data_IF_823466541315
#
_entry.id   IF_823466541315
#
_cell.length_a   1.000
_cell.length_b   1.000
_cell.length_c   1.000
_cell.angle_alpha   90.00
_cell.angle_beta   90.00
_cell.angle_gamma   90.00
#
_symmetry.space_group_name_H-M   'P 1'
#
loop_
_entity.id
_entity.type
_entity.pdbx_description
1 polymer ?
#
# COMPACT_ATOMS: atom_id res chain seq x y z
N UNK A 1 -17.12 16.83 32.80
CA UNK A 1 -16.82 16.07 31.18
C UNK A 1 -15.87 16.86 30.59
N UNK A 2 -14.37 16.24 30.51
CA UNK A 2 -13.41 16.83 29.69
C UNK A 2 -13.99 16.65 28.16
N UNK A 3 -14.21 17.05 26.99
CA UNK A 3 -14.72 16.85 25.73
C UNK A 3 -13.83 15.92 24.55
N UNK A 4 -12.57 16.43 25.48
CA UNK A 4 -11.53 15.95 24.81
C UNK A 4 -11.16 14.22 24.53
N UNK A 5 -11.87 13.61 26.15
CA UNK A 5 -11.90 12.17 25.86
C UNK A 5 -12.39 11.58 24.92
N UNK A 6 -13.66 11.92 24.38
CA UNK A 6 -14.35 11.53 22.93
C UNK A 6 -14.48 12.02 21.61
N UNK A 7 -13.06 13.13 21.29
CA UNK A 7 -12.49 13.36 20.25
C UNK A 7 -11.85 12.18 19.02
N UNK A 8 -12.59 10.98 18.26
CA UNK A 8 -12.25 10.70 17.36
C UNK A 8 -11.31 11.10 16.12
N UNK A 9 -10.11 11.09 16.21
CA UNK A 9 -9.03 11.82 15.56
C UNK A 9 -9.15 11.47 13.70
N UNK A 10 -9.49 12.51 13.40
CA UNK A 10 -9.84 12.51 11.89
C UNK A 10 -9.17 11.31 11.23
N UNK A 11 -8.07 11.34 11.30
CA UNK A 11 -6.68 10.96 10.85
C UNK A 11 -6.35 9.23 10.95
N UNK A 12 -7.24 8.77 12.23
CA UNK A 12 -6.84 7.50 12.85
C UNK A 12 -6.52 6.79 10.86
N UNK A 13 -7.37 6.34 9.99
CA UNK A 13 -7.58 6.00 9.10
C UNK A 13 -6.66 6.43 8.04
N UNK A 14 -5.84 7.61 8.16
CA UNK A 14 -5.22 7.95 7.11
C UNK A 14 -4.01 6.59 6.60
N UNK A 15 -4.17 6.27 5.32
CA UNK A 15 -2.83 5.96 4.74
C UNK A 15 -1.44 6.61 4.95
N UNK A 16 -0.32 5.37 5.30
CA UNK A 16 0.76 5.75 5.64
C UNK A 16 0.99 6.61 4.06
N UNK A 17 1.36 7.92 4.76
CA UNK A 17 2.17 8.81 3.31
C UNK A 17 3.92 8.35 3.51
N UNK A 18 4.08 8.10 2.02
CA UNK A 18 5.65 7.91 1.99
C UNK A 18 6.49 9.24 1.46
N UNK A 19 6.89 10.13 1.41
CA UNK A 19 7.27 11.23 0.63
C UNK A 19 6.11 12.32 0.31
N UNK A 20 5.13 12.39 1.05
CA UNK A 20 3.91 13.38 0.19
C UNK A 20 2.96 12.22 -0.80
N UNK A 21 3.82 11.02 -0.77
CA UNK A 21 2.83 10.00 -2.37
C UNK A 21 2.24 8.64 -1.61
N UNK A 22 1.11 8.51 -1.70
CA UNK A 22 0.89 6.76 -1.19
C UNK A 22 2.06 6.19 -1.64
N UNK A 23 1.96 5.12 -0.40
CA UNK A 23 3.06 4.41 0.04
C UNK A 23 3.05 3.26 -1.07
N UNK A 24 1.65 3.01 -1.21
CA UNK A 24 1.21 1.83 -3.06
C UNK A 24 1.57 2.65 -3.89
N UNK A 25 1.77 3.87 -4.27
CA UNK A 25 2.37 4.17 -5.41
C UNK A 25 3.72 4.61 -5.58
N UNK A 26 4.62 4.93 -4.54
CA UNK A 26 5.86 4.70 -4.22
C UNK A 26 6.26 3.26 -4.67
N UNK A 27 5.68 2.09 -4.21
CA UNK A 27 6.11 0.67 -3.95
C UNK A 27 6.41 0.60 -5.67
N UNK A 28 4.79 1.04 -6.41
CA UNK A 28 5.04 0.75 -8.02
C UNK A 28 6.54 1.03 -8.79
N UNK A 29 6.52 2.19 -8.65
CA UNK A 29 7.64 3.30 -9.07
C UNK A 29 8.95 2.46 -8.65
N UNK A 30 9.18 2.35 -7.21
CA UNK A 30 10.32 1.91 -6.93
C UNK A 30 10.70 0.64 -7.51
N UNK A 31 9.60 0.03 -7.33
CA UNK A 31 9.48 -1.43 -7.95
C UNK A 31 10.23 -1.76 -9.72
N UNK A 32 10.06 -0.81 -10.48
CA UNK A 32 10.17 -0.55 -12.03
C UNK A 32 11.78 -0.34 -11.90
N UNK A 33 12.11 0.92 -10.63
CA UNK A 33 13.78 1.35 -11.00
C UNK A 33 14.46 0.32 -10.51
N UNK A 34 14.12 -0.81 -9.62
CA UNK A 34 15.03 -1.57 -8.90
C UNK A 34 15.13 -2.56 -10.28
N UNK A 35 14.00 -3.18 -10.63
CA UNK A 35 14.34 -4.08 -11.96
C UNK A 35 15.34 -2.68 -13.27
N UNK A 36 14.65 -1.82 -13.90
CA UNK A 36 15.68 -1.23 -14.35
C UNK A 36 17.19 -1.33 -14.26
N UNK A 37 17.07 -1.41 -12.96
CA UNK A 37 18.71 -2.08 -11.95
C UNK A 37 19.69 -2.81 -12.50
N UNK A 38 18.99 -4.05 -12.25
CA UNK A 38 19.01 -5.24 -12.83
C UNK A 38 19.14 -5.88 -14.34
N UNK A 39 18.63 -5.11 -14.93
CA UNK A 39 18.79 -4.44 -16.81
C UNK A 39 19.50 -3.81 -17.43
N UNK A 40 20.71 -3.09 -16.59
CA UNK A 40 20.81 -2.20 -17.10
C UNK A 40 20.45 -1.00 -17.90
N UNK A 41 19.00 -0.68 -17.88
CA UNK A 41 17.90 -0.22 -18.64
C UNK A 41 17.13 0.83 -17.53
N UNK A 42 18.46 1.75 -17.14
CA UNK A 42 17.47 2.22 -15.62
C UNK A 42 16.62 3.65 -16.11
N UNK A 43 17.09 4.28 -17.18
CA UNK A 43 16.57 5.41 -17.48
C UNK A 43 15.05 5.03 -18.49
N UNK A 44 14.90 4.12 -19.24
CA UNK A 44 13.83 3.54 -19.63
C UNK A 44 12.69 3.20 -18.49
N UNK A 45 13.25 2.59 -17.26
CA UNK A 45 12.45 1.49 -16.84
C UNK A 45 11.92 2.92 -15.22
N UNK A 46 12.84 3.59 -15.26
CA UNK A 46 12.04 4.73 -14.74
C UNK A 46 11.58 5.51 -15.29
N UNK A 47 11.31 5.92 -16.17
CA UNK A 47 10.08 6.85 -17.20
C UNK A 47 9.00 6.06 -17.34
N UNK A 48 9.16 4.71 -17.56
CA UNK A 48 7.91 3.67 -17.35
C UNK A 48 7.63 3.31 -16.02
N UNK A 49 8.24 3.10 -15.15
CA UNK A 49 7.82 3.34 -13.71
C UNK A 49 6.69 4.26 -13.24
N UNK A 50 7.57 5.67 -14.02
CA UNK A 50 6.70 7.00 -13.41
C UNK A 50 5.50 7.22 -14.00
N UNK A 51 5.53 6.46 -15.48
CA UNK A 51 4.32 6.70 -16.06
C UNK A 51 3.11 5.71 -15.60
N UNK A 52 3.51 3.91 -15.35
CA UNK A 52 2.71 3.44 -14.83
C UNK A 52 2.06 3.52 -13.24
N UNK A 53 3.37 4.61 -12.23
CA UNK A 53 2.80 4.84 -11.27
C UNK A 53 1.85 5.99 -11.36
N UNK A 54 1.64 7.08 -12.17
CA UNK A 54 0.83 7.69 -12.30
C UNK A 54 -0.71 7.08 -13.13
N UNK A 55 -0.21 6.23 -14.00
CA UNK A 55 -1.97 5.50 -14.34
C UNK A 55 -2.48 5.18 -13.43
N UNK A 56 -1.71 4.00 -12.91
CA UNK A 56 -2.19 3.19 -10.73
C UNK A 56 -2.55 4.39 -10.25
N UNK A 57 -2.21 5.56 -9.75
CA UNK A 57 -2.52 6.15 -9.03
C UNK A 57 -3.74 7.08 -9.54
N UNK A 58 -4.06 7.85 -11.15
CA UNK A 58 -5.04 7.71 -11.47
C UNK A 58 -6.45 6.75 -11.24
N UNK A 59 -5.99 5.24 -11.25
CA UNK A 59 -7.39 4.15 -11.21
C UNK A 59 -7.39 3.86 -10.05
N UNK A 60 -6.58 4.31 -9.04
CA UNK A 60 -6.53 4.38 -7.68
C UNK A 60 -7.77 4.99 -6.93
N UNK A 61 -8.09 6.53 -8.00
CA UNK A 61 -8.72 7.66 -7.69
C UNK A 61 -10.24 7.29 -7.83
N UNK A 62 -10.67 6.62 -8.76
CA UNK A 62 -11.58 5.77 -9.31
C UNK A 62 -12.06 4.18 -8.41
N UNK A 63 -11.16 3.12 -7.96
CA UNK A 63 -11.32 2.32 -7.67
C UNK A 63 -11.28 2.06 -5.81
N UNK A 64 -10.89 2.73 -5.46
CA UNK A 64 -11.19 2.55 -3.49
C UNK A 64 -9.67 2.35 -3.17
N UNK A 65 -9.63 2.74 -1.80
CA UNK A 65 -8.54 2.65 -1.17
C UNK A 65 -8.28 1.40 -0.97
N UNK A 66 -6.27 0.86 -1.48
CA UNK A 66 -5.79 -0.41 -0.92
C UNK A 66 -5.98 -1.28 -2.55
N UNK A 67 -6.13 -0.77 -3.56
CA UNK A 67 -6.65 -2.11 -4.32
C UNK A 67 -5.35 -2.75 -4.82
N UNK A 68 -4.11 -2.59 -4.64
CA UNK A 68 -2.87 -3.67 -4.61
C UNK A 68 -2.91 -4.31 -3.94
N UNK A 69 -3.11 -3.94 -2.28
CA UNK A 69 -3.28 -5.23 -1.28
C UNK A 69 -4.45 -5.82 -1.19
N UNK A 70 -5.80 -5.37 -1.68
CA UNK A 70 -6.75 -6.55 -1.74
C UNK A 70 -6.96 -7.47 -3.01
N UNK A 71 -5.90 -6.81 -4.05
CA UNK A 71 -5.59 -7.82 -5.13
C UNK A 71 -4.39 -8.60 -5.08
N UNK A 72 -3.42 -8.36 -4.62
CA UNK A 72 -2.43 -9.65 -3.85
C UNK A 72 -3.54 -10.39 -2.88
N UNK A 73 -3.74 -10.00 -1.58
CA UNK A 73 -4.99 -10.62 -0.71
C UNK A 73 -5.38 -11.70 -1.67
N UNK A 74 -6.42 -11.58 -2.65
CA UNK A 74 -7.23 -12.51 -3.56
C UNK A 74 -6.02 -13.66 -4.49
N UNK A 75 -5.13 -12.58 -4.91
CA UNK A 75 -4.28 -13.46 -6.21
C UNK A 75 -2.95 -13.90 -5.50
N UNK A 76 -2.55 -13.62 -4.55
CA UNK A 76 -1.03 -14.10 -3.95
C UNK A 76 -1.30 -15.20 -3.11
N UNK A 77 -0.60 -16.13 -3.05
CA UNK A 77 -0.74 -16.91 -2.01
C UNK A 77 -0.27 -16.42 -0.33
N UNK A 78 -1.63 -16.27 0.02
CA UNK A 78 -1.59 -15.25 1.65
C UNK A 78 -1.22 -15.79 2.43
N UNK A 79 0.09 -17.04 2.38
CA UNK A 79 0.62 -17.68 3.50
C UNK A 79 1.98 -16.80 3.32
N UNK A 80 2.38 -16.33 2.78
CA UNK A 80 3.41 -15.46 2.37
C UNK A 80 3.73 -13.99 2.62
N UNK A 81 2.63 -13.44 2.03
CA UNK A 81 2.33 -11.88 2.24
C UNK A 81 2.06 -11.19 3.01
N UNK A 82 0.59 -11.72 3.58
CA UNK A 82 -0.01 -11.41 4.91
C UNK A 82 0.33 -11.58 5.92
N UNK A 83 0.74 -11.15 7.33
CA UNK A 83 0.54 -11.56 8.38
C UNK A 83 -0.44 -12.18 8.52
N UNK A 84 -1.12 -13.36 9.09
CA UNK A 84 -2.14 -14.32 9.45
C UNK A 84 -2.49 -13.56 10.69
N UNK A 85 -4.01 -12.75 9.98
CA UNK A 85 -4.54 -11.94 11.23
C UNK A 85 -4.91 -13.27 12.13
N UNK A 86 -4.82 -12.97 13.21
CA UNK A 86 -5.77 -14.38 14.14
C UNK A 86 -6.77 -14.39 13.99
N UNK A 87 -7.56 -15.72 14.21
CA UNK A 87 -8.73 -15.82 13.85
C UNK A 87 -9.63 -15.51 14.68
N UNK A 88 -10.68 -14.13 13.87
CA UNK A 88 -11.81 -13.90 14.73
C UNK A 88 -12.36 -14.63 16.43
N UNK A 89 -12.34 -15.55 16.34
CA UNK A 89 -12.91 -16.20 17.40
C UNK A 89 -11.94 -16.14 18.46
N UNK A 90 -10.69 -15.62 18.08
CA UNK A 90 -9.91 -15.94 19.83
C UNK A 90 -9.85 -14.55 20.22
N UNK A 91 -10.53 -14.18 21.19
CA UNK A 91 -10.75 -13.63 22.14
C UNK A 91 -9.57 -12.84 22.88
N UNK A 92 -9.11 -13.84 23.23
CA UNK A 92 -7.71 -13.54 24.30
C UNK A 92 -6.32 -13.73 23.26
N UNK A 93 -5.75 -12.41 22.61
CA UNK A 93 -4.33 -12.58 22.39
C UNK A 93 -3.13 -12.51 23.91
N UNK A 94 -2.78 -13.28 24.10
CA UNK A 94 -2.02 -14.18 24.60
C UNK A 94 -0.35 -13.42 24.52
N UNK A 95 0.22 -12.37 23.52
CA UNK A 95 1.46 -12.35 23.60
C UNK A 95 1.47 -12.27 22.04
#
# INVERSE_FOLDING_TARGET
>A
MDQREYLIPRYLDAPPMALFIEADTAAVAFGFIFIGFFFKQLLMCTVAGIVLARLYARSKAGGGRGTIVRFLYWYAPSRLLVKSRSESHERFFLG
#
